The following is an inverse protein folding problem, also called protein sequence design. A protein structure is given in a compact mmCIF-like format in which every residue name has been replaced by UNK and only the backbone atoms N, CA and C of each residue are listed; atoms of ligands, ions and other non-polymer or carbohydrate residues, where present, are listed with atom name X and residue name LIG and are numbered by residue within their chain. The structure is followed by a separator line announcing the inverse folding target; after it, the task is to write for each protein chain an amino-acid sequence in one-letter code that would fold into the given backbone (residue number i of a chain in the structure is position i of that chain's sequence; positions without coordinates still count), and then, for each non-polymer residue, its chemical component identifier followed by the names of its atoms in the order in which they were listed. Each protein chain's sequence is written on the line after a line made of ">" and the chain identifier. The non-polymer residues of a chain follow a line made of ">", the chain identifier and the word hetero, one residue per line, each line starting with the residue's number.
data_IF_279296327318
#
_entry.id   IF_279296327318
#
_cell.length_a   1.000
_cell.length_b   1.000
_cell.length_c   1.000
_cell.angle_alpha   90.00
_cell.angle_beta   90.00
_cell.angle_gamma   90.00
#
_symmetry.space_group_name_H-M   'P 1'
#
loop_
_entity.id
_entity.type
_entity.pdbx_description
1 polymer ?
#
# COMPACT_ATOMS: atom_id res chain seq x y z
N UNK A 1 6.15 -12.65 18.24
CA UNK A 1 6.07 -11.66 17.07
C UNK A 1 4.93 -12.18 15.95
N UNK A 2 3.85 -11.28 16.00
CA UNK A 2 2.64 -12.09 15.36
C UNK A 2 3.04 -12.35 13.77
N UNK A 3 4.04 -12.11 12.64
CA UNK A 3 4.28 -12.57 11.82
C UNK A 3 6.33 -12.76 11.83
N UNK A 4 6.67 -14.00 11.78
CA UNK A 4 7.91 -13.99 12.21
C UNK A 4 9.16 -14.16 10.95
N UNK A 5 7.86 -14.32 9.69
CA UNK A 5 8.94 -14.43 8.51
C UNK A 5 8.91 -12.54 7.57
N UNK A 6 8.50 -11.55 8.10
CA UNK A 6 8.13 -9.80 7.89
C UNK A 6 9.26 -9.78 8.91
N UNK A 7 9.81 -8.21 8.18
CA UNK A 7 10.98 -7.45 8.90
C UNK A 7 9.97 -6.58 9.66
N UNK A 8 10.22 -6.02 11.03
CA UNK A 8 9.11 -5.57 11.98
C UNK A 8 7.93 -5.97 12.02
N UNK A 9 7.57 -7.23 11.54
CA UNK A 9 6.30 -8.03 11.84
C UNK A 9 4.97 -7.83 10.52
N UNK A 10 5.58 -6.81 9.80
CA UNK A 10 4.69 -6.43 8.90
C UNK A 10 5.20 -5.51 7.40
N UNK A 11 6.33 -5.59 7.32
CA UNK A 11 7.38 -5.59 6.29
C UNK A 11 7.92 -7.00 5.95
N UNK A 12 7.30 -6.93 4.50
CA UNK A 12 8.03 -8.15 3.33
C UNK A 12 9.10 -7.66 2.30
N UNK A 13 9.96 -8.05 2.10
CA UNK A 13 10.44 -7.59 1.08
C UNK A 13 11.58 -7.42 1.25
N UNK A 14 12.63 -7.29 2.57
CA UNK A 14 13.33 -6.68 3.24
C UNK A 14 14.65 -8.15 3.26
N UNK A 15 15.39 -7.68 1.90
CA UNK A 15 16.61 -8.84 1.53
C UNK A 15 18.36 -8.29 2.39
N UNK A 16 18.11 -7.16 2.88
CA UNK A 16 19.19 -6.68 3.59
C UNK A 16 19.17 -5.29 4.10
N UNK A 17 20.57 -5.26 5.06
CA UNK A 17 20.38 -3.92 6.60
C UNK A 17 19.64 -2.65 5.45
N UNK A 18 20.03 -2.54 4.14
CA UNK A 18 19.90 -1.29 3.09
C UNK A 18 18.19 -1.05 3.41
N UNK A 19 17.68 -1.97 3.30
CA UNK A 19 15.77 -2.49 2.97
C UNK A 19 15.48 -1.91 4.84
N UNK A 20 16.18 -1.64 5.86
CA UNK A 20 15.52 -2.05 6.83
C UNK A 20 14.95 -0.36 7.24
N UNK A 21 14.97 1.21 6.25
CA UNK A 21 14.41 2.32 6.51
C UNK A 21 13.48 2.59 5.05
N UNK A 22 13.23 3.90 5.52
CA UNK A 22 12.77 4.13 3.92
C UNK A 22 13.68 3.96 2.51
N UNK A 23 12.78 3.62 1.94
CA UNK A 23 13.90 3.63 0.42
C UNK A 23 13.73 4.73 -0.60
N UNK A 24 14.80 5.76 -0.28
CA UNK A 24 15.16 7.12 -0.78
C UNK A 24 14.57 7.26 -2.05
N UNK A 25 14.96 5.98 -2.97
CA UNK A 25 15.46 6.33 -4.74
C UNK A 25 13.82 6.20 -5.43
N UNK A 26 14.02 7.05 -6.27
CA UNK A 26 12.78 7.77 -6.86
C UNK A 26 12.21 6.27 -8.04
N UNK A 27 13.12 5.79 -7.88
CA UNK A 27 12.41 4.55 -9.06
C UNK A 27 11.70 3.85 -8.12
N UNK A 28 11.52 3.80 -7.26
CA UNK A 28 10.52 2.83 -6.00
C UNK A 28 9.34 3.84 -5.95
N UNK A 29 8.99 5.05 -6.43
CA UNK A 29 7.93 5.69 -6.34
C UNK A 29 6.96 5.28 -7.18
N UNK A 30 5.54 6.09 -6.46
CA UNK A 30 4.48 6.22 -7.46
C UNK A 30 4.84 6.87 -8.40
N UNK A 31 4.63 6.68 -9.91
CA UNK A 31 4.45 7.78 -10.69
C UNK A 31 3.55 9.34 -10.77
N UNK A 32 3.73 9.84 -10.52
CA UNK A 32 2.80 11.00 -10.36
C UNK A 32 2.35 11.09 -9.10
N UNK A 33 2.66 10.49 -8.17
CA UNK A 33 2.00 10.44 -6.78
C UNK A 33 0.55 9.38 -7.26
N UNK A 34 0.24 8.81 -7.85
CA UNK A 34 -0.61 7.89 -8.46
C UNK A 34 -0.58 6.81 -7.82
N UNK A 35 -1.39 6.26 -7.04
CA UNK A 35 -1.26 4.88 -6.98
C UNK A 35 -3.00 4.30 -7.00
N UNK A 36 -2.88 3.11 -8.13
CA UNK A 36 -3.67 2.84 -8.46
C UNK A 36 -3.60 1.16 -7.62
N UNK A 37 -5.43 1.43 -7.40
CA UNK A 37 -5.49 -0.02 -6.35
C UNK A 37 -6.94 -0.80 -6.89
N UNK A 38 -6.85 -1.94 -6.39
CA UNK A 38 -8.08 -3.10 -6.47
C UNK A 38 -8.17 -2.92 -5.02
N UNK A 39 -9.56 -3.23 -4.70
CA UNK A 39 -10.26 -3.49 -3.36
C UNK A 39 -10.73 -5.31 -3.72
N UNK A 40 -10.43 -6.05 -2.80
CA UNK A 40 -11.03 -7.54 -2.90
C UNK A 40 -12.49 -7.55 -2.02
N UNK A 41 -13.31 -8.02 -2.74
CA UNK A 41 -14.59 -8.27 -2.28
C UNK A 41 -14.49 -8.78 -0.46
N UNK A 42 -13.66 -9.44 -0.35
CA UNK A 42 -13.22 -9.92 1.16
C UNK A 42 -13.37 -8.55 1.74
N UNK A 43 -12.69 -7.56 1.84
CA UNK A 43 -13.07 -6.27 2.54
C UNK A 43 -14.06 -5.72 2.57
N UNK A 44 -15.40 -5.96 1.82
CA UNK A 44 -16.73 -5.07 1.65
C UNK A 44 -16.70 -4.70 3.03
N UNK A 45 -17.02 -5.28 4.39
CA UNK A 45 -16.81 -4.87 5.50
C UNK A 45 -15.98 -3.50 6.20
N UNK A 46 -15.16 -3.55 5.33
CA UNK A 46 -14.05 -2.75 5.76
C UNK A 46 -13.80 -1.46 4.89
N UNK A 47 -14.78 -1.30 3.34
CA UNK A 47 -14.66 -0.23 2.50
C UNK A 47 -14.92 1.06 3.33
N UNK A 48 -15.60 1.37 4.35
CA UNK A 48 -15.36 2.36 4.83
C UNK A 48 -14.48 3.37 5.16
N UNK A 49 -13.52 2.68 6.44
CA UNK A 49 -12.52 2.73 6.99
C UNK A 49 -11.24 2.85 5.61
N UNK A 50 -11.31 2.11 4.41
CA UNK A 50 -10.36 2.47 3.62
C UNK A 50 -10.46 3.93 2.75
N UNK A 51 -11.55 3.57 2.49
CA UNK A 51 -12.11 5.19 2.01
C UNK A 51 -11.82 6.12 2.66
N UNK A 52 -11.77 6.08 4.21
CA UNK A 52 -11.50 7.27 5.15
C UNK A 52 -9.60 7.70 4.83
N UNK A 53 -8.85 6.31 4.71
CA UNK A 53 -8.12 6.55 5.16
C UNK A 53 -7.40 7.29 3.43
N UNK A 54 -8.22 6.94 2.21
CA UNK A 54 -7.64 7.61 1.23
C UNK A 54 -8.08 8.88 1.54
N UNK A 55 -9.14 9.42 1.68
CA UNK A 55 -9.31 11.12 1.90
C UNK A 55 -9.06 11.41 2.94
N UNK A 56 -7.83 10.55 3.72
CA UNK A 56 -6.73 11.58 4.79
C UNK A 56 -6.02 11.91 3.55
N UNK A 57 -5.28 11.20 2.87
CA UNK A 57 -3.81 11.32 2.08
C UNK A 57 -4.39 12.17 1.24
N UNK A 58 -5.55 12.36 0.52
CA UNK A 58 -5.68 13.21 -0.51
C UNK A 58 -6.17 14.83 0.37
N UNK A 59 -6.31 14.97 1.26
CA UNK A 59 -7.03 16.17 2.19
C UNK A 59 -5.57 16.72 2.43
N UNK A 60 -4.30 15.72 3.00
CA UNK A 60 -3.09 16.36 3.94
C UNK A 60 -2.13 16.06 2.77
N UNK A 61 -1.79 15.38 1.71
CA UNK A 61 -0.91 15.18 0.53
C UNK A 61 -0.88 15.52 -0.90
N UNK A 62 -0.16 15.81 -1.78
CA UNK A 62 -0.21 14.90 -3.09
C UNK A 62 -0.84 14.14 -3.46
N UNK A 63 -0.72 12.79 -2.60
CA UNK A 63 -0.98 11.25 -2.98
C UNK A 63 -1.88 11.31 -3.66
N UNK A 64 -2.61 10.72 -4.70
CA UNK A 64 -3.60 10.12 -5.00
C UNK A 64 -4.35 8.29 -4.94
N UNK A 65 -4.79 7.72 -4.97
CA UNK A 65 -5.13 6.88 -4.55
C UNK A 65 -6.18 7.03 -5.85
N UNK A 66 -5.77 6.13 -6.67
CA UNK A 66 -7.09 5.93 -8.13
C UNK A 66 -7.58 4.60 -8.45
N UNK A 67 -8.87 4.34 -8.89
CA UNK A 67 -9.41 3.15 -9.58
C UNK A 67 -8.89 2.74 -10.19
N UNK A 68 -8.03 1.68 -10.23
CA UNK A 68 -7.27 1.12 -11.19
C UNK A 68 -8.12 0.63 -12.53
N UNK A 69 -7.31 1.06 -13.93
CA UNK A 69 -7.91 0.13 -14.82
C UNK A 69 -7.31 -0.27 -15.73
N UNK A 70 -5.96 0.04 -16.38
CA UNK A 70 -4.91 -1.12 -17.35
C UNK A 70 -3.39 -0.65 -16.64
N UNK A 71 -3.07 0.04 -15.26
CA UNK A 71 -1.92 0.07 -14.99
C UNK A 71 -1.15 -0.93 -14.25
N UNK A 72 0.34 -1.52 -15.19
CA UNK A 72 0.62 -2.36 -14.51
C UNK A 72 1.06 -2.55 -13.24
N UNK A 73 1.67 -1.54 -12.84
CA UNK A 73 1.63 -1.46 -11.17
C UNK A 73 0.71 -1.04 -10.52
N UNK A 74 -0.10 -2.14 -9.42
CA UNK A 74 -0.95 -1.43 -8.40
C UNK A 74 -0.73 -1.57 -7.01
N UNK A 75 -1.52 -1.49 -6.12
CA UNK A 75 -1.51 -2.64 -5.24
C UNK A 75 -3.28 -2.81 -4.87
N UNK A 76 -3.26 -4.26 -4.44
CA UNK A 76 -4.37 -4.92 -4.08
C UNK A 76 -4.60 -4.97 -2.50
N UNK A 77 -5.30 -4.58 -2.22
CA UNK A 77 -6.09 -4.63 -0.92
C UNK A 77 -7.14 -5.96 -0.54
N UNK A 78 -6.79 -7.00 0.34
CA UNK A 78 -7.48 -8.02 0.51
C UNK A 78 -7.39 -8.12 2.27
N UNK A 79 -8.21 -9.53 2.42
CA UNK A 79 -7.69 -10.38 3.74
C UNK A 79 -6.90 -10.69 3.82
N UNK A 80 -5.68 -10.56 4.27
CA UNK A 80 -4.71 -11.21 4.36
C UNK A 80 -4.79 -12.67 5.52
N UNK A 81 -3.88 -13.03 6.11
CA UNK A 81 -3.61 -13.95 6.91
C UNK A 81 -3.50 -13.67 8.36
N UNK A 82 -2.85 -12.05 8.36
CA UNK A 82 -2.71 -11.39 9.11
C UNK A 82 -0.75 -11.13 9.14
#
# INVERSE_FOLDING_TARGET
>A
MQNPDLFGGDMMGIEGPEDRNGIPWEMFRWPDAKVPYVIDASLKQHMDVIIQAFNNYHSTTCVRFIPRTNQPDYIKLFAGQG
#
